data_IF_511300723144
#
_entry.id   IF_511300723144
#
_cell.length_a   1.000
_cell.length_b   1.000
_cell.length_c   1.000
_cell.angle_alpha   90.00
_cell.angle_beta   90.00
_cell.angle_gamma   90.00
#
_symmetry.space_group_name_H-M   'P 1'
#
loop_
_entity.id
_entity.type
_entity.pdbx_description
1 polymer ?
2 non-polymer ?
3 non-polymer ?
4 water ?
#
# COMPACT_ATOMS: atom_id res chain seq x y z
N UNK A 6 -2.87 -12.43 26.17
CA UNK A 6 -2.73 -10.99 25.82
C UNK A 6 -2.72 -10.81 24.29
N UNK A 7 -3.89 -10.50 23.74
CA UNK A 7 -4.07 -10.39 22.29
C UNK A 7 -3.48 -9.07 21.76
N UNK A 8 -2.76 -9.19 20.64
CA UNK A 8 -2.05 -8.07 20.04
C UNK A 8 -2.75 -7.58 18.77
N UNK A 9 -2.43 -6.35 18.36
CA UNK A 9 -2.84 -5.86 17.05
C UNK A 9 -1.63 -5.77 16.14
N UNK A 10 -1.69 -6.53 15.05
CA UNK A 10 -0.65 -6.46 14.03
C UNK A 10 -1.16 -5.72 12.80
N UNK A 11 -0.45 -4.67 12.42
CA UNK A 11 -0.77 -3.86 11.26
C UNK A 11 0.31 -4.06 10.20
N UNK A 12 -0.08 -4.57 9.05
CA UNK A 12 0.88 -4.82 7.97
C UNK A 12 0.69 -3.80 6.84
N UNK A 13 1.77 -3.09 6.45
CA UNK A 13 1.87 -2.36 5.14
C UNK A 13 1.49 -3.41 4.08
N UNK A 14 1.02 -2.96 2.93
CA UNK A 14 0.74 -3.84 1.80
C UNK A 14 1.92 -3.86 0.82
N UNK A 15 2.11 -2.73 0.12
CA UNK A 15 3.14 -2.63 -0.92
C UNK A 15 4.54 -2.88 -0.39
N UNK A 16 5.27 -3.77 -1.04
CA UNK A 16 6.64 -4.11 -0.66
C UNK A 16 6.76 -4.69 0.77
N UNK A 17 5.64 -5.20 1.30
CA UNK A 17 5.61 -5.88 2.60
C UNK A 17 4.85 -7.22 2.51
N UNK A 18 3.59 -7.17 2.08
CA UNK A 18 2.78 -8.38 1.82
C UNK A 18 2.98 -8.82 0.38
N UNK A 19 3.16 -7.86 -0.51
CA UNK A 19 3.42 -8.13 -1.92
C UNK A 19 4.66 -7.41 -2.40
N UNK A 20 5.32 -7.98 -3.40
CA UNK A 20 6.25 -7.22 -4.20
C UNK A 20 5.44 -6.49 -5.27
N UNK A 21 5.76 -5.23 -5.50
CA UNK A 21 5.04 -4.43 -6.48
C UNK A 21 6.03 -3.59 -7.28
N UNK A 22 5.83 -3.54 -8.60
CA UNK A 22 6.76 -2.83 -9.47
C UNK A 22 5.99 -2.06 -10.56
N UNK A 23 5.99 -0.74 -10.43
CA UNK A 23 5.35 0.14 -11.42
C UNK A 23 6.11 0.30 -12.73
N UNK A 24 7.32 -0.22 -12.82
CA UNK A 24 8.05 -0.19 -14.09
C UNK A 24 7.28 -0.89 -15.20
N UNK A 25 6.45 -1.87 -14.84
CA UNK A 25 5.63 -2.58 -15.80
C UNK A 25 4.51 -1.67 -16.37
N UNK A 26 3.95 -0.82 -15.52
CA UNK A 26 2.98 0.22 -15.92
C UNK A 26 3.61 1.18 -16.92
N UNK A 27 4.79 1.68 -16.59
CA UNK A 27 5.50 2.57 -17.49
C UNK A 27 5.86 1.86 -18.81
N UNK A 28 6.25 0.58 -18.72
CA UNK A 28 6.46 -0.25 -19.90
C UNK A 28 5.22 -0.30 -20.80
N UNK A 29 4.05 -0.52 -20.21
CA UNK A 29 2.78 -0.54 -20.97
C UNK A 29 2.51 0.81 -21.68
N UNK A 30 2.67 1.90 -20.93
CA UNK A 30 2.48 3.24 -21.49
C UNK A 30 3.50 3.55 -22.58
N UNK A 31 4.74 3.10 -22.34
CA UNK A 31 5.80 3.31 -23.35
C UNK A 31 5.46 2.57 -24.62
N UNK A 32 5.01 1.32 -24.49
CA UNK A 32 4.69 0.51 -25.64
C UNK A 32 3.57 1.11 -26.48
N UNK A 33 2.56 1.66 -25.81
CA UNK A 33 1.43 2.27 -26.50
C UNK A 33 1.80 3.60 -27.19
N UNK A 34 2.42 4.51 -26.45
CA UNK A 34 2.70 5.86 -26.92
C UNK A 34 4.01 5.98 -27.71
N UNK A 35 4.85 4.94 -27.62
CA UNK A 35 6.22 4.94 -28.17
C UNK A 35 7.20 5.91 -27.50
N UNK A 36 6.77 6.53 -26.41
CA UNK A 36 7.65 7.38 -25.61
C UNK A 36 8.60 6.46 -24.83
N UNK A 37 9.94 6.69 -24.95
CA UNK A 37 10.89 5.80 -24.28
C UNK A 37 10.59 5.61 -22.80
N UNK A 38 10.70 4.37 -22.34
CA UNK A 38 10.52 4.02 -20.93
C UNK A 38 11.32 4.95 -20.01
N UNK A 39 12.59 5.19 -20.35
CA UNK A 39 13.46 6.02 -19.50
C UNK A 39 12.91 7.43 -19.30
N UNK A 40 12.30 7.98 -20.34
CA UNK A 40 11.71 9.31 -20.27
C UNK A 40 10.51 9.33 -19.34
N UNK A 41 9.69 8.27 -19.42
CA UNK A 41 8.57 8.08 -18.50
C UNK A 41 9.05 7.96 -17.05
N UNK A 42 10.07 7.14 -16.83
CA UNK A 42 10.64 6.97 -15.49
C UNK A 42 11.13 8.29 -14.91
N UNK A 43 11.81 9.09 -15.74
CA UNK A 43 12.32 10.40 -15.32
C UNK A 43 11.22 11.35 -14.85
N UNK A 44 10.05 11.30 -15.49
CA UNK A 44 8.95 12.21 -15.17
C UNK A 44 7.88 11.65 -14.23
N UNK A 45 8.08 10.42 -13.78
CA UNK A 45 7.13 9.73 -12.92
C UNK A 45 7.43 10.09 -11.46
N UNK A 46 6.85 11.19 -10.98
CA UNK A 46 7.13 11.67 -9.63
C UNK A 46 5.95 11.51 -8.72
N UNK A 47 6.21 11.14 -7.46
CA UNK A 47 5.18 11.15 -6.43
C UNK A 47 5.03 12.61 -5.94
N UNK A 48 3.92 13.24 -6.28
CA UNK A 48 3.65 14.60 -5.86
C UNK A 48 2.27 14.76 -5.28
N UNK A 49 1.70 15.94 -5.49
CA UNK A 49 0.41 16.25 -4.91
C UNK A 49 -0.71 15.37 -5.40
N UNK A 50 -0.74 15.09 -6.70
CA UNK A 50 -1.80 14.25 -7.26
C UNK A 50 -1.83 12.88 -6.58
N UNK A 51 -0.66 12.29 -6.35
CA UNK A 51 -0.58 11.04 -5.59
C UNK A 51 -1.15 11.18 -4.18
N UNK A 52 -0.66 12.17 -3.42
CA UNK A 52 -1.16 12.35 -2.04
C UNK A 52 -2.68 12.51 -2.02
N UNK A 53 -3.21 13.30 -2.95
CA UNK A 53 -4.66 13.55 -3.02
C UNK A 53 -5.47 12.34 -3.46
N UNK A 54 -4.99 11.67 -4.51
CA UNK A 54 -5.62 10.45 -4.97
C UNK A 54 -5.66 9.38 -3.88
N UNK A 55 -4.54 9.23 -3.15
CA UNK A 55 -4.47 8.23 -2.07
C UNK A 55 -5.49 8.50 -0.96
N UNK A 56 -5.76 9.79 -0.68
CA UNK A 56 -6.74 10.15 0.35
C UNK A 56 -8.16 10.23 -0.20
N UNK A 57 -8.33 9.97 -1.50
CA UNK A 57 -9.66 9.99 -2.12
C UNK A 57 -10.20 11.39 -2.39
N UNK A 58 -9.31 12.37 -2.43
CA UNK A 58 -9.67 13.77 -2.59
C UNK A 58 -9.80 14.23 -4.05
N UNK A 59 -9.17 13.50 -4.98
CA UNK A 59 -9.44 13.70 -6.40
C UNK A 59 -9.86 12.38 -7.03
N UNK A 60 -10.66 12.47 -8.10
CA UNK A 60 -11.15 11.28 -8.79
C UNK A 60 -10.03 10.55 -9.53
N UNK A 61 -10.29 9.32 -9.92
CA UNK A 61 -9.40 8.53 -10.77
C UNK A 61 -9.07 9.29 -12.07
N UNK A 62 -10.10 9.92 -12.64
CA UNK A 62 -9.97 10.67 -13.89
C UNK A 62 -9.07 11.90 -13.70
N UNK A 63 -9.23 12.60 -12.57
CA UNK A 63 -8.39 13.77 -12.26
C UNK A 63 -6.94 13.35 -11.98
N UNK A 64 -6.77 12.26 -11.23
CA UNK A 64 -5.45 11.64 -11.02
C UNK A 64 -4.78 11.30 -12.36
N UNK A 65 -5.52 10.57 -13.21
CA UNK A 65 -5.03 10.22 -14.54
C UNK A 65 -4.65 11.47 -15.34
N UNK A 66 -5.53 12.47 -15.34
CA UNK A 66 -5.24 13.77 -15.97
C UNK A 66 -3.92 14.39 -15.54
N UNK A 67 -3.71 14.51 -14.23
CA UNK A 67 -2.50 15.13 -13.68
C UNK A 67 -1.22 14.40 -14.08
N UNK A 68 -1.25 13.06 -13.98
CA UNK A 68 -0.10 12.26 -14.38
C UNK A 68 0.19 12.36 -15.87
N UNK A 69 -0.85 12.31 -16.70
CA UNK A 69 -0.69 12.41 -18.14
C UNK A 69 -0.11 13.77 -18.57
N UNK A 70 -0.62 14.84 -17.95
CA UNK A 70 -0.04 16.18 -18.15
C UNK A 70 1.44 16.23 -17.76
N UNK A 71 1.75 15.78 -16.55
CA UNK A 71 3.14 15.80 -16.05
C UNK A 71 4.12 15.00 -16.92
N UNK A 72 3.64 13.90 -17.48
CA UNK A 72 4.49 12.96 -18.21
C UNK A 72 4.34 13.09 -19.74
N UNK A 73 3.55 14.09 -20.16
CA UNK A 73 3.23 14.31 -21.58
C UNK A 73 2.69 13.04 -22.25
N UNK A 74 1.79 12.33 -21.55
CA UNK A 74 1.20 11.12 -22.08
C UNK A 74 -0.11 11.39 -22.81
N UNK A 75 -0.13 11.17 -24.14
CA UNK A 75 -1.41 11.32 -24.82
C UNK A 75 -2.23 10.03 -24.69
N UNK A 76 -2.88 9.86 -23.55
CA UNK A 76 -3.68 8.66 -23.28
C UNK A 76 -5.10 9.05 -22.94
N UNK A 77 -6.05 8.19 -23.32
CA UNK A 77 -7.42 8.31 -22.81
C UNK A 77 -7.42 7.74 -21.40
N UNK A 78 -8.50 7.96 -20.65
CA UNK A 78 -8.61 7.37 -19.33
C UNK A 78 -8.45 5.83 -19.41
N UNK A 79 -9.11 5.21 -20.39
CA UNK A 79 -9.10 3.76 -20.53
C UNK A 79 -7.68 3.21 -20.75
N UNK A 80 -6.91 3.91 -21.57
CA UNK A 80 -5.52 3.56 -21.83
C UNK A 80 -4.67 3.76 -20.58
N UNK A 81 -4.93 4.84 -19.85
CA UNK A 81 -4.23 5.09 -18.59
C UNK A 81 -4.46 3.92 -17.63
N UNK A 82 -5.74 3.62 -17.40
CA UNK A 82 -6.19 2.57 -16.49
C UNK A 82 -5.67 1.17 -16.89
N UNK A 83 -5.69 0.88 -18.19
CA UNK A 83 -5.15 -0.37 -18.73
C UNK A 83 -3.67 -0.54 -18.38
N UNK A 84 -2.88 0.51 -18.62
CA UNK A 84 -1.45 0.51 -18.23
C UNK A 84 -1.32 0.31 -16.73
N UNK A 85 -2.08 1.07 -15.96
CA UNK A 85 -2.07 0.99 -14.48
C UNK A 85 -2.36 -0.44 -14.02
N UNK A 86 -3.32 -1.08 -14.67
CA UNK A 86 -3.69 -2.48 -14.37
C UNK A 86 -2.55 -3.47 -14.56
N UNK A 87 -1.56 -3.09 -15.38
CA UNK A 87 -0.43 -3.98 -15.70
C UNK A 87 0.62 -4.03 -14.59
N UNK A 88 0.44 -3.25 -13.53
CA UNK A 88 1.44 -3.20 -12.45
C UNK A 88 1.85 -4.63 -12.02
N UNK A 89 3.16 -4.86 -11.87
CA UNK A 89 3.65 -6.17 -11.38
C UNK A 89 3.38 -6.32 -9.89
N UNK A 90 2.73 -7.42 -9.53
CA UNK A 90 2.41 -7.72 -8.15
C UNK A 90 2.65 -9.22 -7.88
N UNK A 91 3.51 -9.53 -6.92
CA UNK A 91 3.72 -10.92 -6.47
C UNK A 91 3.49 -11.03 -4.98
N UNK A 92 2.67 -12.00 -4.58
CA UNK A 92 2.47 -12.28 -3.17
C UNK A 92 3.77 -12.77 -2.51
N UNK A 93 3.95 -12.44 -1.23
CA UNK A 93 4.98 -13.04 -0.38
C UNK A 93 4.26 -14.05 0.50
N UNK A 94 4.21 -15.32 0.05
CA UNK A 94 3.36 -16.31 0.74
C UNK A 94 3.74 -16.53 2.20
N UNK A 95 5.03 -16.36 2.51
CA UNK A 95 5.53 -16.45 3.89
C UNK A 95 4.87 -15.43 4.82
N UNK A 96 4.52 -14.26 4.29
CA UNK A 96 3.84 -13.24 5.09
C UNK A 96 2.39 -13.60 5.29
N UNK A 97 1.74 -14.04 4.20
CA UNK A 97 0.35 -14.51 4.25
C UNK A 97 0.22 -15.62 5.31
N UNK A 98 1.14 -16.58 5.27
CA UNK A 98 1.18 -17.69 6.26
C UNK A 98 1.26 -17.17 7.69
N UNK A 99 2.18 -16.24 7.95
CA UNK A 99 2.26 -15.60 9.28
C UNK A 99 0.94 -14.94 9.68
N UNK A 100 0.33 -14.16 8.77
CA UNK A 100 -0.94 -13.51 9.06
C UNK A 100 -2.03 -14.51 9.46
N UNK A 101 -2.12 -15.62 8.73
CA UNK A 101 -3.07 -16.68 9.09
C UNK A 101 -2.74 -17.25 10.48
N UNK A 102 -1.46 -17.44 10.76
CA UNK A 102 -1.02 -18.02 12.03
C UNK A 102 -1.32 -17.12 13.23
N UNK A 103 -1.03 -15.83 13.08
CA UNK A 103 -1.31 -14.84 14.13
C UNK A 103 -2.78 -14.81 14.48
N UNK A 104 -3.64 -14.92 13.48
CA UNK A 104 -5.09 -14.91 13.67
C UNK A 104 -5.60 -16.16 14.39
N UNK A 105 -5.09 -17.33 14.01
CA UNK A 105 -5.52 -18.57 14.68
C UNK A 105 -5.01 -18.60 16.12
N UNK A 106 -3.99 -17.79 16.42
CA UNK A 106 -3.56 -17.56 17.79
C UNK A 106 -4.41 -16.52 18.53
N UNK A 107 -5.44 -15.99 17.88
CA UNK A 107 -6.34 -15.01 18.49
C UNK A 107 -5.93 -13.54 18.43
N UNK A 108 -4.78 -13.26 17.80
CA UNK A 108 -4.34 -11.87 17.60
C UNK A 108 -5.10 -11.17 16.48
N UNK A 109 -5.20 -9.85 16.58
CA UNK A 109 -5.85 -9.07 15.54
C UNK A 109 -4.87 -8.75 14.41
N UNK A 110 -5.27 -9.01 13.17
CA UNK A 110 -4.41 -8.77 12.01
C UNK A 110 -5.12 -7.88 10.99
N UNK A 111 -4.55 -6.71 10.73
CA UNK A 111 -5.12 -5.78 9.74
C UNK A 111 -4.07 -5.32 8.73
N UNK A 112 -4.54 -4.82 7.59
CA UNK A 112 -3.66 -4.25 6.56
C UNK A 112 -3.88 -2.73 6.56
N UNK A 113 -2.80 -1.97 6.34
CA UNK A 113 -2.94 -0.52 6.23
C UNK A 113 -2.16 -0.03 5.01
N UNK A 114 -2.87 0.42 3.98
CA UNK A 114 -2.25 0.73 2.71
C UNK A 114 -2.63 2.10 2.16
N UNK A 115 -1.65 2.85 1.67
CA UNK A 115 -1.94 4.06 0.88
C UNK A 115 -2.18 3.55 -0.54
N UNK A 116 -3.43 3.47 -0.95
CA UNK A 116 -3.73 2.83 -2.23
C UNK A 116 -3.94 3.83 -3.38
N UNK A 117 -3.38 3.53 -4.55
CA UNK A 117 -3.72 4.24 -5.79
C UNK A 117 -4.58 3.40 -6.74
N UNK A 118 -5.38 2.51 -6.17
CA UNK A 118 -6.33 1.71 -6.97
C UNK A 118 -7.24 2.66 -7.75
N UNK A 119 -7.75 2.18 -8.88
CA UNK A 119 -8.80 2.90 -9.58
C UNK A 119 -10.06 2.05 -9.50
N UNK A 120 -11.21 2.69 -9.69
CA UNK A 120 -12.48 1.95 -9.74
C UNK A 120 -12.49 0.94 -10.88
N UNK A 121 -11.61 1.12 -11.86
CA UNK A 121 -11.53 0.24 -13.02
C UNK A 121 -10.48 -0.87 -12.92
N UNK A 122 -9.71 -0.90 -11.82
CA UNK A 122 -8.62 -1.85 -11.70
C UNK A 122 -8.82 -2.86 -10.57
N UNK A 123 -8.36 -4.08 -10.82
CA UNK A 123 -8.19 -5.11 -9.80
C UNK A 123 -6.84 -4.90 -9.14
N UNK A 124 -6.85 -4.55 -7.85
CA UNK A 124 -5.67 -4.10 -7.11
C UNK A 124 -5.36 -5.07 -5.94
N UNK A 125 -4.09 -5.16 -5.50
CA UNK A 125 -3.69 -6.14 -4.45
C UNK A 125 -4.59 -6.25 -3.22
N UNK A 126 -5.08 -5.13 -2.68
CA UNK A 126 -5.95 -5.19 -1.50
C UNK A 126 -7.24 -5.99 -1.76
N UNK A 127 -7.56 -6.20 -3.03
CA UNK A 127 -8.76 -6.93 -3.40
C UNK A 127 -8.50 -8.41 -3.65
N UNK A 128 -7.22 -8.80 -3.63
CA UNK A 128 -6.85 -10.17 -3.89
C UNK A 128 -7.42 -11.02 -2.78
N UNK A 129 -8.08 -12.14 -3.16
CA UNK A 129 -8.69 -13.01 -2.16
C UNK A 129 -7.67 -13.51 -1.14
N UNK A 130 -6.44 -13.81 -1.59
CA UNK A 130 -5.38 -14.27 -0.68
C UNK A 130 -5.13 -13.26 0.44
N UNK A 131 -5.18 -11.98 0.10
CA UNK A 131 -4.93 -10.93 1.10
C UNK A 131 -6.18 -10.72 1.95
N UNK A 132 -7.34 -10.67 1.30
CA UNK A 132 -8.60 -10.51 2.02
C UNK A 132 -8.84 -11.66 3.01
N UNK A 133 -8.42 -12.87 2.66
CA UNK A 133 -8.53 -14.06 3.52
C UNK A 133 -7.64 -13.97 4.76
N UNK A 134 -6.50 -13.29 4.65
CA UNK A 134 -5.50 -13.27 5.70
C UNK A 134 -5.66 -12.15 6.73
N UNK A 135 -6.60 -11.24 6.50
CA UNK A 135 -6.76 -10.09 7.38
C UNK A 135 -8.16 -9.98 7.96
N UNK A 136 -8.24 -9.50 9.20
CA UNK A 136 -9.51 -9.16 9.85
C UNK A 136 -10.18 -7.93 9.22
N UNK A 137 -9.36 -6.97 8.80
CA UNK A 137 -9.83 -5.77 8.16
C UNK A 137 -8.74 -5.19 7.29
N UNK A 138 -9.13 -4.55 6.20
CA UNK A 138 -8.19 -3.88 5.33
C UNK A 138 -8.51 -2.39 5.35
N UNK A 139 -7.58 -1.60 5.91
CA UNK A 139 -7.71 -0.15 5.97
C UNK A 139 -7.03 0.48 4.77
N UNK A 140 -7.79 1.21 3.98
CA UNK A 140 -7.29 1.83 2.77
C UNK A 140 -7.43 3.34 2.86
N UNK A 141 -6.36 4.04 2.48
CA UNK A 141 -6.31 5.49 2.54
C UNK A 141 -7.51 6.14 1.83
N UNK A 142 -7.87 5.59 0.67
CA UNK A 142 -8.98 6.14 -0.12
C UNK A 142 -10.35 6.02 0.57
N UNK A 143 -10.54 4.99 1.39
CA UNK A 143 -11.79 4.84 2.14
C UNK A 143 -11.84 5.77 3.36
N UNK A 144 -10.67 6.11 3.90
CA UNK A 144 -10.56 6.85 5.14
C UNK A 144 -10.44 8.37 4.95
N UNK A 145 -9.94 8.78 3.79
CA UNK A 145 -9.67 10.19 3.54
C UNK A 145 -8.40 10.63 4.25
N UNK A 146 -7.53 9.65 4.55
CA UNK A 146 -6.29 9.86 5.31
C UNK A 146 -5.19 9.02 4.66
N UNK A 147 -3.92 9.33 4.93
CA UNK A 147 -2.83 8.49 4.40
C UNK A 147 -1.70 8.43 5.40
N UNK A 148 -0.99 7.30 5.44
CA UNK A 148 0.28 7.25 6.16
C UNK A 148 1.17 8.29 5.46
N UNK A 149 2.01 9.01 6.23
CA UNK A 149 2.34 8.80 7.65
C UNK A 149 1.53 9.63 8.67
N UNK A 150 0.37 10.14 8.27
CA UNK A 150 -0.46 11.01 9.12
C UNK A 150 -0.89 10.33 10.41
N UNK A 151 -0.68 11.03 11.53
CA UNK A 151 -1.02 10.53 12.85
C UNK A 151 -2.45 10.04 12.89
N UNK A 152 -3.32 10.80 12.24
CA UNK A 152 -4.74 10.48 12.25
C UNK A 152 -5.09 9.09 11.70
N UNK A 153 -4.34 8.59 10.70
CA UNK A 153 -4.67 7.27 10.13
C UNK A 153 -4.38 6.14 11.13
N UNK A 154 -3.24 6.24 11.82
CA UNK A 154 -2.88 5.27 12.84
C UNK A 154 -3.88 5.31 13.98
N UNK A 155 -4.20 6.53 14.45
CA UNK A 155 -5.20 6.73 15.51
C UNK A 155 -6.55 6.12 15.11
N UNK A 156 -6.96 6.34 13.87
CA UNK A 156 -8.21 5.77 13.37
C UNK A 156 -8.22 4.23 13.52
N UNK A 157 -7.12 3.59 13.14
CA UNK A 157 -7.01 2.12 13.24
C UNK A 157 -7.07 1.67 14.71
N UNK A 158 -6.24 2.28 15.56
CA UNK A 158 -6.24 1.96 17.00
C UNK A 158 -7.62 2.07 17.63
N UNK A 159 -8.36 3.13 17.33
CA UNK A 159 -9.72 3.34 17.84
C UNK A 159 -10.70 2.31 17.30
N UNK A 160 -10.64 2.05 15.99
CA UNK A 160 -11.58 1.13 15.34
C UNK A 160 -11.41 -0.29 15.86
N UNK A 161 -10.16 -0.69 16.05
CA UNK A 161 -9.81 -2.03 16.51
C UNK A 161 -9.88 -2.17 18.04
N UNK A 162 -9.76 -1.04 18.74
CA UNK A 162 -9.82 -1.01 20.20
C UNK A 162 -8.56 -1.51 20.87
N UNK A 163 -7.41 -1.03 20.41
CA UNK A 163 -6.11 -1.44 20.94
C UNK A 163 -5.31 -0.21 21.31
N UNK A 164 -4.56 -0.30 22.41
CA UNK A 164 -3.67 0.78 22.79
C UNK A 164 -2.41 0.65 21.92
N UNK A 165 -1.66 1.76 21.76
CA UNK A 165 -0.39 1.72 21.04
C UNK A 165 0.60 0.64 21.52
N UNK A 166 0.67 0.40 22.84
CA UNK A 166 1.64 -0.57 23.37
C UNK A 166 1.25 -2.02 23.04
N UNK A 167 -0.03 -2.23 22.73
CA UNK A 167 -0.53 -3.54 22.29
C UNK A 167 -0.51 -3.71 20.76
N UNK A 168 0.17 -2.79 20.08
CA UNK A 168 0.17 -2.74 18.61
C UNK A 168 1.56 -2.86 18.03
N UNK A 169 1.67 -3.64 16.96
CA UNK A 169 2.91 -3.83 16.23
C UNK A 169 2.65 -3.52 14.73
N UNK A 170 3.51 -2.69 14.15
CA UNK A 170 3.28 -2.17 12.80
C UNK A 170 4.48 -2.40 11.92
N UNK A 171 4.26 -3.00 10.76
CA UNK A 171 5.32 -3.25 9.79
C UNK A 171 5.09 -2.43 8.52
N UNK A 172 6.14 -1.74 8.06
CA UNK A 172 6.06 -0.90 6.84
C UNK A 172 7.49 -0.74 6.35
N UNK A 173 7.67 -0.64 5.04
CA UNK A 173 9.02 -0.47 4.50
C UNK A 173 9.41 1.01 4.31
N UNK A 174 8.53 1.92 4.71
CA UNK A 174 8.77 3.36 4.55
C UNK A 174 9.10 4.02 5.90
N UNK A 175 10.28 4.66 5.96
CA UNK A 175 10.79 5.25 7.20
C UNK A 175 9.87 6.33 7.79
N UNK A 176 9.29 7.17 6.93
CA UNK A 176 8.34 8.21 7.37
C UNK A 176 7.11 7.59 8.02
N UNK A 177 6.61 6.52 7.40
CA UNK A 177 5.48 5.78 7.97
C UNK A 177 5.84 5.22 9.34
N UNK A 178 7.03 4.62 9.45
CA UNK A 178 7.51 4.10 10.73
C UNK A 178 7.59 5.22 11.79
N UNK A 179 8.21 6.34 11.41
CA UNK A 179 8.31 7.50 12.32
C UNK A 179 6.94 7.99 12.80
N UNK A 180 5.99 8.10 11.89
CA UNK A 180 4.64 8.55 12.21
C UNK A 180 3.89 7.67 13.19
N UNK A 181 4.11 6.36 13.10
CA UNK A 181 3.51 5.42 14.05
C UNK A 181 4.26 5.44 15.38
N UNK A 182 5.60 5.51 15.30
CA UNK A 182 6.45 5.62 16.50
C UNK A 182 6.03 6.77 17.41
N UNK A 183 5.72 7.92 16.80
CA UNK A 183 5.32 9.12 17.55
C UNK A 183 4.07 8.91 18.41
N UNK A 184 3.28 7.89 18.08
CA UNK A 184 2.09 7.58 18.85
C UNK A 184 2.36 6.45 19.82
N UNK A 185 3.62 6.00 19.85
CA UNK A 185 4.02 4.92 20.75
C UNK A 185 3.70 3.51 20.26
N UNK A 186 3.42 3.39 18.96
CA UNK A 186 3.26 2.07 18.33
C UNK A 186 4.64 1.44 18.09
N UNK A 187 4.76 0.16 18.41
CA UNK A 187 5.98 -0.58 18.09
C UNK A 187 6.04 -0.78 16.57
N UNK A 188 7.04 -0.14 15.95
CA UNK A 188 7.08 -0.02 14.51
C UNK A 188 8.37 -0.57 13.95
N UNK A 189 8.24 -1.56 13.07
CA UNK A 189 9.39 -2.27 12.52
C UNK A 189 9.54 -1.92 11.05
N UNK A 190 10.63 -1.23 10.73
CA UNK A 190 10.99 -0.96 9.34
C UNK A 190 11.26 -2.29 8.62
N UNK A 191 10.54 -2.52 7.53
CA UNK A 191 10.77 -3.68 6.68
C UNK A 191 11.87 -3.31 5.71
N UNK A 192 13.03 -3.93 5.89
CA UNK A 192 14.21 -3.62 5.08
C UNK A 192 14.25 -4.46 3.83
N UNK A 193 13.72 -5.68 3.95
CA UNK A 193 13.66 -6.65 2.86
C UNK A 193 12.75 -7.83 3.27
N UNK A 194 12.72 -8.87 2.43
CA UNK A 194 11.84 -10.01 2.67
C UNK A 194 12.18 -10.81 3.95
N UNK A 195 13.36 -10.56 4.54
CA UNK A 195 13.78 -11.32 5.73
C UNK A 195 13.24 -10.72 7.04
N UNK A 196 12.94 -9.42 7.05
CA UNK A 196 12.53 -8.73 8.26
C UNK A 196 11.36 -9.40 8.98
N UNK A 197 10.26 -9.65 8.27
CA UNK A 197 9.07 -10.25 8.91
C UNK A 197 9.24 -11.71 9.36
N UNK A 198 9.78 -12.59 8.48
CA UNK A 198 10.10 -13.96 8.95
C UNK A 198 11.05 -13.96 10.17
N UNK A 199 12.13 -13.18 10.10
CA UNK A 199 13.06 -13.06 11.24
C UNK A 199 12.38 -12.59 12.51
N UNK A 200 11.52 -11.59 12.42
CA UNK A 200 10.81 -11.08 13.59
C UNK A 200 10.00 -12.18 14.27
N UNK A 201 9.33 -13.00 13.47
CA UNK A 201 8.40 -14.00 14.01
C UNK A 201 9.01 -15.36 14.28
N UNK A 202 10.20 -15.61 13.73
CA UNK A 202 10.99 -16.76 14.14
C UNK A 202 11.69 -16.43 15.45
N UNK A 203 12.42 -15.32 15.47
CA UNK A 203 13.29 -14.92 16.59
C UNK A 203 12.52 -14.30 17.77
N UNK A 204 11.59 -15.09 18.31
CA UNK A 204 10.75 -14.78 19.50
C UNK A 204 9.33 -14.39 19.08
X LIG B 1 3.68 0.79 -0.79
X LIG B 1 5.01 0.35 -0.11
X LIG B 1 6.11 1.24 -0.65
X LIG B 1 5.93 1.26 -2.15
X LIG B 1 4.82 2.27 -2.44
X LIG B 1 4.38 2.22 -3.90
X LIG B 1 2.82 0.76 0.33
X LIG B 1 4.81 0.17 1.32
X LIG B 1 7.35 0.61 -0.42
X LIG B 1 7.15 1.60 -2.85
X LIG B 1 3.73 2.06 -1.49
X LIG B 1 3.66 1.02 -4.22
X LIG B 1 1.30 1.10 0.25
X LIG B 1 0.63 -0.25 0.34
X LIG B 1 1.13 1.96 1.48
X LIG B 1 1.14 1.80 -1.09
X LIG C 1 0.74 -3.97 -26.99
#
# INVERSE_FOLDING_TARGET
MARKEAKMLYIFDLGNVIVDIDFNRVLGAWSDLTRIPLASLKKSFHMGEAFHQHERGEISDEAFAEALCHEMALPLSYEQFSHGWQAVFVALRPEVIAIMHKLREQGHRVVVLSNTNRLHTTFWPEEYPEIRDAADHIYLSQDLGMRKPEARIYQHVLQAEGFSPSDTVFFDDNADNIEGANQLGITSILVKDKTTIPDYFAKVLC
G1P C1 C2 C3 C4 C5 C6 O1 O2 O3 O4 O5 O6 P O1P O2P O3P
MG MG
#
